data_IF_312668379334
#
_entry.id   IF_312668379334
#
_cell.length_a   1.000
_cell.length_b   1.000
_cell.length_c   1.000
_cell.angle_alpha   90.00
_cell.angle_beta   90.00
_cell.angle_gamma   90.00
#
_symmetry.space_group_name_H-M   'P 1'
#
loop_
_entity.id
_entity.type
_entity.pdbx_description
1 polymer ?
#
# COMPACT_ATOMS: atom_id res chain seq x y z
N UNK A 1 -6.09 4.70 1.60
CA UNK A 1 -5.30 5.62 1.94
C UNK A 1 -5.83 6.71 2.52
N UNK A 2 -5.57 7.89 3.33
CA UNK A 2 -6.15 9.65 3.20
C UNK A 2 -5.69 9.78 1.74
N UNK A 3 -5.14 9.49 0.96
CA UNK A 3 -4.90 9.72 -0.42
C UNK A 3 -5.57 9.23 -1.24
N UNK A 4 -6.70 8.37 -1.19
CA UNK A 4 -7.57 7.81 -2.44
C UNK A 4 -7.21 6.01 -2.19
N UNK A 5 -7.90 5.61 -2.77
CA UNK A 5 -7.95 4.00 -3.10
C UNK A 5 -6.41 3.83 -3.70
N UNK A 6 -5.29 2.71 -2.85
CA UNK A 6 -4.48 2.03 -3.71
C UNK A 6 -4.87 0.89 -3.73
N UNK A 7 -3.84 -0.07 -4.42
CA UNK A 7 -4.18 -1.75 -4.88
C UNK A 7 -2.94 -2.25 -4.23
N UNK A 8 -2.60 -2.88 -2.99
CA UNK A 8 -1.33 -3.53 -2.65
C UNK A 8 -1.40 -5.33 -3.12
N UNK A 9 0.19 -5.21 -4.09
CA UNK A 9 0.55 -6.35 -4.68
C UNK A 9 0.81 -7.34 -3.65
N UNK A 10 0.83 -8.51 -3.16
CA UNK A 10 1.05 -9.33 -2.24
C UNK A 10 1.42 -10.62 -2.99
N UNK A 11 3.17 -10.33 -2.21
CA UNK A 11 3.82 -11.70 -2.73
C UNK A 11 4.19 -13.24 -1.98
N UNK A 12 3.41 -13.90 -2.33
CA UNK A 12 3.17 -14.89 -1.51
C UNK A 12 4.63 -16.19 -1.46
N UNK A 13 5.24 -16.80 -0.57
CA UNK A 13 6.29 -18.10 -0.04
C UNK A 13 5.25 -18.94 -0.77
N UNK A 14 6.12 -20.59 -0.96
CA UNK A 14 5.53 -21.40 -1.19
C UNK A 14 4.54 -22.22 -0.42
N UNK A 15 4.60 -21.83 1.12
CA UNK A 15 3.61 -22.28 1.83
C UNK A 15 2.18 -20.98 1.85
N UNK A 16 2.35 -20.11 1.31
CA UNK A 16 1.10 -19.44 1.22
C UNK A 16 1.60 -18.25 2.26
N UNK A 17 2.81 -18.19 2.73
CA UNK A 17 3.10 -16.85 4.09
C UNK A 17 3.41 -15.76 3.21
N UNK A 18 2.93 -14.21 3.98
CA UNK A 18 3.31 -13.31 2.86
C UNK A 18 4.40 -12.92 3.63
N UNK A 19 5.52 -12.71 1.66
CA UNK A 19 6.90 -12.46 1.82
C UNK A 19 7.18 -11.09 1.66
N UNK A 20 5.90 -10.57 0.62
CA UNK A 20 6.25 -9.16 0.26
C UNK A 20 5.05 -8.60 0.33
N UNK A 21 5.20 -6.90 0.15
CA UNK A 21 4.31 -6.37 0.04
C UNK A 21 4.06 -5.21 -0.90
N UNK A 22 3.67 -4.61 -1.55
CA UNK A 22 4.09 -3.58 -2.63
C UNK A 22 2.59 -2.42 -3.08
N UNK A 23 2.72 -2.04 -2.59
CA UNK A 23 1.49 -0.72 -3.23
C UNK A 23 1.72 -0.13 -4.68
N UNK A 24 0.60 -0.62 -5.53
CA UNK A 24 0.55 -0.19 -6.90
C UNK A 24 1.00 1.29 -7.28
N UNK A 25 2.02 1.29 -8.02
CA UNK A 25 2.76 2.45 -8.51
C UNK A 25 1.50 3.09 -9.21
N UNK A 26 1.47 2.79 -9.82
CA UNK A 26 0.46 4.01 -10.87
C UNK A 26 -0.85 4.53 -10.05
N UNK A 27 -1.35 3.44 -8.85
CA UNK A 27 -2.12 4.18 -8.11
C UNK A 27 -1.64 5.50 -7.14
N UNK A 28 -0.04 4.91 -6.75
CA UNK A 28 0.07 5.64 -5.81
C UNK A 28 0.87 7.28 -6.40
N UNK A 29 1.13 6.67 -8.05
CA UNK A 29 1.38 7.97 -8.49
C UNK A 29 0.49 9.12 -8.83
N UNK A 30 -0.81 8.29 -9.39
CA UNK A 30 -1.71 9.33 -9.87
C UNK A 30 -2.27 9.90 -8.23
N UNK A 31 -2.24 9.48 -7.07
CA UNK A 31 -2.49 10.13 -5.93
C UNK A 31 -1.50 10.98 -5.53
N UNK A 32 -0.23 11.26 -5.82
CA UNK A 32 0.46 12.13 -5.40
C UNK A 32 0.53 12.97 -6.56
N UNK A 33 -0.16 13.13 -7.71
CA UNK A 33 -0.77 14.45 -8.36
C UNK A 33 -1.61 14.76 -7.85
N UNK A 34 -2.78 14.33 -7.93
CA UNK A 34 -3.82 14.97 -7.36
C UNK A 34 -3.73 15.76 -5.91
N UNK A 35 -2.52 15.44 -5.36
CA UNK A 35 -2.85 15.75 -3.78
C UNK A 35 -1.64 16.64 -3.51
N UNK A 36 -0.49 16.86 -4.86
CA UNK A 36 0.65 17.76 -4.86
C UNK A 36 1.68 16.99 -3.12
N UNK A 37 0.89 15.77 -3.23
CA UNK A 37 2.45 14.96 -1.84
C UNK A 37 3.16 13.93 -2.51
N UNK A 38 4.40 14.22 -1.86
CA UNK A 38 5.35 12.98 -2.16
C UNK A 38 5.15 11.76 -2.56
N UNK A 39 5.35 10.88 -3.71
CA UNK A 39 5.27 10.12 -3.82
C UNK A 39 5.64 8.80 -2.88
N UNK A 40 6.73 9.19 -2.52
CA UNK A 40 6.94 8.31 -0.64
C UNK A 40 6.52 8.58 0.38
N UNK A 41 5.22 9.86 0.25
CA UNK A 41 4.40 9.86 1.37
C UNK A 41 3.32 8.74 1.31
N UNK A 42 2.61 9.19 -0.07
CA UNK A 42 2.34 8.17 -0.46
C UNK A 42 2.07 6.71 0.02
N UNK A 43 3.52 6.45 -0.81
CA UNK A 43 3.20 4.39 -0.44
C UNK A 43 3.33 4.06 1.03
N UNK A 44 4.36 5.12 1.61
CA UNK A 44 4.18 4.94 3.28
C UNK A 44 3.10 4.66 4.33
N UNK A 45 2.44 5.58 3.49
CA UNK A 45 0.91 5.91 4.15
C UNK A 45 -0.25 4.68 3.50
N UNK A 46 0.17 4.20 2.48
CA UNK A 46 -0.20 2.69 2.26
C UNK A 46 -0.16 1.27 2.96
N UNK A 47 1.27 1.46 2.85
CA UNK A 47 1.92 0.65 3.99
C UNK A 47 1.48 0.66 5.14
N UNK A 48 1.53 1.79 5.92
CA UNK A 48 0.87 1.63 7.34
C UNK A 48 -0.68 1.41 7.21
N UNK A 49 -1.39 1.33 6.32
CA UNK A 49 -3.07 1.59 6.44
C UNK A 49 -3.14 -0.10 6.12
N UNK A 50 -2.33 -0.47 4.99
CA UNK A 50 -2.24 -1.96 5.35
C UNK A 50 -1.93 -2.97 6.25
N UNK A 51 -1.22 -2.60 6.91
CA UNK A 51 -0.29 -2.93 7.95
C UNK A 51 -1.46 -3.38 9.35
N UNK A 52 -2.32 -1.99 9.57
CA UNK A 52 -2.97 -1.42 10.51
C UNK A 52 -4.24 -2.71 10.03
N UNK A 53 -4.34 -2.70 9.37
CA UNK A 53 -6.13 -3.74 8.59
C UNK A 53 -5.38 -4.78 8.86
N UNK A 54 -4.63 -5.79 8.70
CA UNK A 54 -3.98 -6.91 9.00
C UNK A 54 -4.19 -7.96 10.45
N UNK A 55 -3.30 -6.78 11.30
CA UNK A 55 -2.94 -7.00 12.47
C UNK A 55 -4.11 -6.60 13.13
N UNK A 56 -5.25 -5.95 12.91
CA UNK A 56 -7.06 -5.80 13.16
C UNK A 56 -7.46 -6.74 13.06
N UNK A 57 -7.60 -7.73 12.20
CA UNK A 57 -8.45 -8.86 11.84
C UNK A 57 -7.42 -9.80 11.98
N UNK A 58 -6.69 -10.32 13.02
CA UNK A 58 -5.91 -11.42 13.64
C UNK A 58 -6.59 -11.10 15.19
#
# INVERSE_FOLDING_TARGET
TKYGSIRIKIGFGPDGEVWNIAPEYDDCARAARETGVPLKKVRQHALEVWEKRTTSRD
#
